data_IF_609074401783
#
_entry.id   IF_609074401783
#
_cell.length_a   1.000
_cell.length_b   1.000
_cell.length_c   1.000
_cell.angle_alpha   90.00
_cell.angle_beta   90.00
_cell.angle_gamma   90.00
#
_symmetry.space_group_name_H-M   'P 1'
#
loop_
_entity.id
_entity.type
_entity.pdbx_description
1 polymer ?
#
# COMPACT_ATOMS: atom_id res chain seq x y z
N UNK A 1 -3.79 -1.43 -13.46
CA UNK A 1 -3.78 -1.07 -14.48
C UNK A 1 -3.06 -1.76 -15.44
N UNK A 2 -1.61 -1.72 -15.50
CA UNK A 2 -0.79 -2.15 -16.60
C UNK A 2 -0.94 -3.83 -16.77
N UNK A 3 -1.08 -4.28 -15.45
CA UNK A 3 -1.02 -5.82 -15.88
C UNK A 3 -2.49 -6.56 -16.59
N UNK A 4 -3.12 -5.38 -16.31
CA UNK A 4 -4.49 -5.94 -16.89
C UNK A 4 -4.82 -5.03 -18.34
N UNK A 5 -3.84 -4.82 -18.81
CA UNK A 5 -4.06 -3.49 -20.25
C UNK A 5 -3.64 -4.73 -21.20
N UNK A 6 -3.19 -5.55 -21.31
CA UNK A 6 -3.04 -6.34 -22.31
C UNK A 6 -4.10 -7.54 -22.24
N UNK A 7 -5.44 -8.27 -21.72
CA UNK A 7 -5.97 -8.59 -22.00
C UNK A 7 -7.55 -8.00 -22.22
N UNK A 8 -7.26 -6.76 -22.37
CA UNK A 8 -8.49 -5.72 -22.81
C UNK A 8 -7.85 -5.66 -24.37
N UNK A 9 -6.40 -5.87 -24.77
CA UNK A 9 -6.28 -5.65 -26.52
C UNK A 9 -6.23 -7.32 -27.11
N UNK A 10 -5.99 -8.11 -26.30
CA UNK A 10 -6.32 -9.45 -26.78
C UNK A 10 -7.47 -9.94 -27.09
N UNK A 11 -8.41 -9.91 -25.92
CA UNK A 11 -9.58 -10.08 -26.21
C UNK A 11 -10.32 -9.28 -26.97
N UNK A 12 -10.06 -8.03 -27.30
CA UNK A 12 -10.31 -6.85 -28.37
C UNK A 12 -11.64 -5.97 -27.64
N UNK A 13 -11.65 -5.78 -26.21
CA UNK A 13 -12.79 -5.58 -25.38
C UNK A 13 -12.87 -4.16 -25.83
N UNK A 14 -14.65 -3.97 -25.93
CA UNK A 14 -15.03 -2.16 -26.16
C UNK A 14 -14.70 -1.80 -24.22
N UNK A 15 -14.94 -0.46 -24.33
CA UNK A 15 -14.86 0.34 -23.51
C UNK A 15 -15.66 0.13 -22.49
N UNK A 16 -17.47 -0.36 -22.78
CA UNK A 16 -18.51 -0.70 -22.20
C UNK A 16 -18.17 -1.55 -21.48
N UNK A 17 -17.31 -3.07 -22.42
CA UNK A 17 -16.99 -4.33 -21.96
C UNK A 17 -16.18 -4.35 -20.09
N UNK A 18 -15.27 -3.36 -20.35
CA UNK A 18 -13.98 -3.25 -19.70
C UNK A 18 -14.43 -2.70 -18.29
N UNK A 19 -15.81 -1.24 -18.59
CA UNK A 19 -16.48 -0.85 -17.51
C UNK A 19 -17.28 -1.58 -16.84
N UNK A 20 -18.00 -2.71 -17.70
CA UNK A 20 -19.17 -3.74 -17.05
C UNK A 20 -18.40 -4.78 -15.88
N UNK A 21 -17.02 -4.92 -16.63
CA UNK A 21 -15.86 -6.02 -15.74
C UNK A 21 -15.76 -5.12 -14.63
N UNK A 22 -15.16 -3.78 -14.30
CA UNK A 22 -14.28 -3.34 -13.47
C UNK A 22 -15.76 -2.63 -12.23
N UNK A 23 -17.02 -2.81 -12.49
CA UNK A 23 -18.17 -1.82 -12.25
C UNK A 23 -18.50 -3.86 -11.19
N UNK A 24 -19.00 -4.55 -11.61
CA UNK A 24 -18.53 -6.02 -11.85
C UNK A 24 -17.43 -6.24 -10.23
N UNK A 25 -16.19 -5.57 -10.61
CA UNK A 25 -15.54 -6.30 -9.14
C UNK A 25 -15.42 -5.29 -8.56
N UNK A 26 -15.91 -3.63 -8.70
CA UNK A 26 -16.07 -2.84 -7.19
C UNK A 26 -17.03 -3.21 -6.71
N UNK A 27 -18.41 -3.57 -7.61
CA UNK A 27 -19.18 -3.96 -6.34
C UNK A 27 -19.41 -5.42 -5.46
N UNK A 28 -18.37 -6.27 -6.35
CA UNK A 28 -18.15 -7.40 -5.84
C UNK A 28 -17.28 -7.30 -4.34
N UNK A 29 -16.33 -6.63 -4.82
CA UNK A 29 -15.06 -5.95 -3.39
C UNK A 29 -15.97 -5.48 -1.89
N UNK A 30 -17.61 -4.57 -2.18
CA UNK A 30 -18.17 -4.42 -1.31
C UNK A 30 -19.39 -5.47 -0.67
N UNK A 31 -19.42 -6.66 -1.17
CA UNK A 31 -20.08 -7.47 -0.48
C UNK A 31 -19.65 -8.33 0.57
N UNK A 32 -19.99 -8.22 1.79
CA UNK A 32 -19.83 -8.90 3.11
C UNK A 32 -19.47 -9.79 2.84
N UNK A 33 -18.52 -10.54 2.78
CA UNK A 33 -17.76 -12.00 2.22
C UNK A 33 -17.20 -12.57 3.36
N UNK A 34 -16.93 -11.79 4.03
CA UNK A 34 -15.55 -12.39 5.33
C UNK A 34 -16.51 -12.53 6.64
N UNK A 35 -16.30 -13.70 7.46
CA UNK A 35 -16.69 -14.01 8.97
C UNK A 35 -16.70 -12.33 9.71
N UNK A 36 -18.23 -11.86 10.26
CA UNK A 36 -18.45 -10.77 10.77
C UNK A 36 -18.99 -9.85 9.94
N UNK A 37 -19.47 -10.15 8.69
CA UNK A 37 -20.03 -9.49 7.64
C UNK A 37 -19.49 -7.80 7.27
N UNK A 38 -17.84 -8.66 7.28
CA UNK A 38 -17.07 -7.54 7.27
C UNK A 38 -17.04 -7.69 5.11
N UNK A 39 -16.62 -6.53 4.63
CA UNK A 39 -15.92 -6.59 3.27
C UNK A 39 -14.48 -7.09 3.25
N UNK A 40 -14.01 -7.49 2.18
CA UNK A 40 -12.61 -8.03 2.03
C UNK A 40 -11.67 -6.37 1.66
N UNK A 41 -11.44 -5.85 2.98
CA UNK A 41 -9.96 -5.20 2.60
C UNK A 41 -9.23 -4.98 1.63
N UNK A 42 -9.79 -3.81 0.91
CA UNK A 42 -8.91 -3.71 -0.50
C UNK A 42 -8.34 -2.91 -1.07
N UNK A 43 -6.77 -2.77 -1.56
CA UNK A 43 -6.46 -1.58 -1.85
C UNK A 43 -5.77 -1.30 -3.33
N UNK A 44 -6.14 -0.73 -4.51
CA UNK A 44 -5.67 -0.69 -5.79
C UNK A 44 -4.63 0.63 -6.31
N UNK A 45 -3.49 0.17 -6.31
CA UNK A 45 -2.63 1.04 -6.93
C UNK A 45 -2.71 1.67 -8.15
N UNK A 46 -2.93 2.35 -8.93
CA UNK A 46 -2.80 2.54 -10.70
C UNK A 46 -1.10 3.19 -10.84
N UNK A 47 -1.12 2.96 -11.73
CA UNK A 47 0.63 3.55 -12.24
C UNK A 47 0.28 4.79 -13.73
N UNK A 48 -0.94 4.73 -13.75
CA UNK A 48 -1.02 5.60 -15.01
C UNK A 48 -0.56 5.48 -16.29
N UNK A 49 0.87 5.01 -16.22
CA UNK A 49 2.10 5.02 -16.84
C UNK A 49 2.66 3.98 -16.98
N UNK A 50 2.93 3.10 -17.77
CA UNK A 50 4.27 1.42 -17.48
C UNK A 50 4.98 1.93 -16.91
N UNK A 51 4.85 1.48 -15.64
CA UNK A 51 6.05 1.69 -15.16
C UNK A 51 7.74 1.33 -15.39
N UNK A 52 8.97 1.86 -15.15
CA UNK A 52 10.12 1.44 -16.04
C UNK A 52 10.32 0.20 -16.14
N UNK A 53 10.48 -0.41 -14.96
CA UNK A 53 10.63 -2.11 -14.61
C UNK A 53 10.01 -3.06 -15.70
N UNK A 54 8.39 -2.37 -16.00
CA UNK A 54 7.44 -3.33 -16.30
C UNK A 54 7.23 -3.13 -17.84
N UNK A 55 7.88 -1.88 -18.28
CA UNK A 55 7.75 -1.03 -19.82
C UNK A 55 8.53 -2.04 -21.02
N UNK A 56 9.85 -2.38 -20.28
CA UNK A 56 10.46 -3.25 -21.08
C UNK A 56 10.20 -4.96 -21.17
N UNK A 57 9.54 -5.20 -20.05
CA UNK A 57 9.01 -6.93 -19.80
C UNK A 57 8.18 -7.15 -21.01
N UNK A 58 8.26 -8.54 -21.80
CA UNK A 58 7.19 -8.99 -22.22
C UNK A 58 5.84 -8.98 -21.16
N UNK A 59 4.81 -8.76 -21.95
CA UNK A 59 3.58 -9.46 -21.87
C UNK A 59 3.40 -10.68 -21.28
N UNK A 60 2.18 -11.60 -20.19
CA UNK A 60 2.17 -13.07 -20.08
C UNK A 60 1.16 -12.99 -20.04
N UNK A 61 0.21 -13.48 -21.32
CA UNK A 61 -1.12 -13.80 -20.93
C UNK A 61 -1.35 -15.26 -21.30
N UNK A 62 -2.04 -15.99 -20.55
CA UNK A 62 -2.17 -17.52 -20.47
C UNK A 62 -1.28 -18.27 -19.72
N UNK A 63 0.35 -17.90 -18.95
CA UNK A 63 1.31 -18.04 -18.46
C UNK A 63 2.64 -18.03 -19.67
N UNK A 64 2.28 -17.45 -20.94
CA UNK A 64 2.81 -17.74 -22.15
C UNK A 64 3.46 -16.16 -22.24
N UNK A 65 4.80 -15.86 -22.77
CA UNK A 65 5.44 -14.63 -22.88
C UNK A 65 5.10 -14.39 -24.04
N UNK A 66 4.47 -13.22 -25.10
CA UNK A 66 4.31 -12.78 -25.69
C UNK A 66 5.14 -11.73 -26.66
N UNK A 67 5.60 -10.96 -27.89
CA UNK A 67 6.20 -10.65 -28.40
C UNK A 67 6.27 -9.06 -28.12
N UNK A 68 5.44 -8.45 -27.36
CA UNK A 68 4.83 -7.67 -27.24
C UNK A 68 5.36 -6.98 -25.96
N UNK A 69 5.64 -5.86 -25.45
CA UNK A 69 5.70 -5.35 -23.90
C UNK A 69 5.22 -4.48 -23.02
N UNK A 70 4.91 -4.37 -22.02
CA UNK A 70 3.87 -3.37 -21.10
C UNK A 70 3.94 -2.46 -21.63
N UNK A 71 5.26 -1.70 -22.38
CA UNK A 71 5.07 -0.26 -22.49
C UNK A 71 4.49 -0.12 -23.42
N UNK A 72 3.98 -0.52 -24.74
CA UNK A 72 3.13 -0.62 -26.04
C UNK A 72 1.45 -0.35 -25.50
N UNK A 73 1.13 -0.91 -23.94
CA UNK A 73 0.12 -0.70 -23.51
C UNK A 73 -1.00 0.32 -23.47
N UNK A 74 -0.17 1.76 -22.77
CA UNK A 74 -1.23 2.67 -22.54
C UNK A 74 -2.28 2.93 -23.14
N UNK A 75 -3.34 3.10 -24.47
CA UNK A 75 -4.27 2.90 -24.56
C UNK A 75 -4.87 2.22 -23.57
N UNK A 76 -5.04 0.91 -23.57
CA UNK A 76 -5.67 0.23 -22.85
C UNK A 76 -5.46 0.56 -21.07
N UNK A 77 -4.33 1.02 -20.55
CA UNK A 77 -4.07 1.50 -19.44
C UNK A 77 -5.01 2.76 -19.27
N UNK A 78 -5.48 3.89 -19.90
CA UNK A 78 -6.18 4.69 -20.14
C UNK A 78 -7.58 4.10 -20.35
N UNK A 79 -7.83 3.30 -20.74
CA UNK A 79 -9.18 2.52 -21.20
C UNK A 79 -9.82 2.06 -19.16
N UNK A 80 -8.80 1.35 -18.83
CA UNK A 80 -9.03 0.43 -17.42
C UNK A 80 -8.94 1.58 -16.68
N UNK A 81 -8.16 2.65 -16.83
CA UNK A 81 -8.13 4.26 -15.14
C UNK A 81 -9.59 4.46 -15.90
N UNK A 82 -10.55 5.03 -16.68
CA UNK A 82 -11.60 5.48 -16.99
C UNK A 82 -12.68 4.83 -16.92
N UNK A 83 -12.70 3.54 -16.97
CA UNK A 83 -13.53 2.47 -16.55
C UNK A 83 -13.42 2.80 -15.00
N UNK A 84 -12.58 2.51 -14.06
CA UNK A 84 -12.41 2.57 -12.90
C UNK A 84 -12.61 4.23 -12.28
N UNK A 85 -12.89 5.03 -12.70
CA UNK A 85 -13.22 6.40 -12.67
C UNK A 85 -14.44 6.87 -12.67
N UNK A 86 -15.24 6.26 -13.41
CA UNK A 86 -16.33 6.25 -14.08
C UNK A 86 -17.29 5.65 -12.75
N UNK A 87 -16.86 4.36 -12.73
CA UNK A 87 -17.29 3.78 -11.87
C UNK A 87 -17.29 3.81 -10.24
N UNK A 88 -16.18 4.44 -9.75
CA UNK A 88 -16.04 5.16 -8.68
C UNK A 88 -17.14 6.56 -8.88
N UNK A 89 -17.23 7.35 -9.64
CA UNK A 89 -17.50 8.64 -10.03
C UNK A 89 -19.78 8.56 -9.62
N UNK A 90 -19.95 7.65 -10.42
CA UNK A 90 -21.21 6.93 -10.26
C UNK A 90 -21.64 6.62 -9.18
N UNK A 91 -20.81 5.93 -8.70
CA UNK A 91 -20.94 5.55 -6.60
C UNK A 91 -21.98 4.22 -6.88
N UNK A 92 -22.37 3.77 -5.90
CA UNK A 92 -23.35 2.55 -5.56
C UNK A 92 -24.56 2.52 -6.35
N UNK A 93 -25.47 1.75 -5.89
CA UNK A 93 -26.60 1.45 -6.95
C UNK A 93 -28.03 3.33 -5.97
N UNK A 94 -27.59 3.90 -5.04
CA UNK A 94 -27.80 4.98 -4.76
C UNK A 94 -27.17 6.02 -4.50
N UNK A 95 -25.79 5.78 -5.56
CA UNK A 95 -25.09 7.25 -6.05
C UNK A 95 -23.75 7.63 -4.60
N UNK A 96 -23.83 6.32 -3.87
CA UNK A 96 -23.00 6.86 -2.30
C UNK A 96 -21.32 6.48 -2.99
N UNK A 97 -20.26 6.91 -1.86
CA UNK A 97 -19.30 6.04 -2.39
C UNK A 97 -18.59 4.58 -2.10
N UNK A 98 -17.50 4.05 -2.66
CA UNK A 98 -17.56 2.74 -2.42
C UNK A 98 -16.36 2.82 -1.54
N UNK A 99 -16.59 2.03 -0.36
CA UNK A 99 -15.77 1.87 0.78
C UNK A 99 -14.37 1.51 0.09
N UNK A 100 -14.44 0.05 -0.84
CA UNK A 100 -13.77 -0.28 -1.36
C UNK A 100 -13.92 -1.02 -2.81
N UNK A 101 -12.36 -1.08 -3.82
CA UNK A 101 -11.31 -1.16 -3.20
C UNK A 101 -10.85 0.35 -2.69
N UNK A 102 -10.03 0.58 -2.05
CA UNK A 102 -9.46 2.18 -1.70
C UNK A 102 -8.48 2.51 -2.88
N UNK A 103 -8.57 3.09 -3.44
CA UNK A 103 -7.95 4.04 -5.01
C UNK A 103 -6.43 4.51 -4.52
N UNK A 104 -5.61 4.19 -4.94
CA UNK A 104 -4.21 5.50 -4.71
C UNK A 104 -3.72 5.46 -6.39
N UNK A 105 -3.25 6.93 -6.13
CA UNK A 105 -2.61 7.35 -7.43
C UNK A 105 -1.07 7.94 -7.13
N UNK A 106 -0.21 7.48 -8.07
CA UNK A 106 0.86 7.88 -8.13
C UNK A 106 1.63 9.21 -8.58
N UNK A 107 1.70 10.22 -8.37
CA UNK A 107 2.07 12.01 -8.62
C UNK A 107 3.35 11.73 -8.78
N UNK A 108 4.10 11.33 -9.62
CA UNK A 108 4.79 11.41 -10.51
C UNK A 108 5.63 13.16 -11.16
N UNK A 109 7.12 13.48 -11.18
CA UNK A 109 7.43 14.56 -12.01
C UNK A 109 6.82 14.72 -13.32
N UNK A 110 6.27 13.44 -14.21
CA UNK A 110 5.92 13.64 -15.32
C UNK A 110 4.08 13.07 -15.43
N UNK A 111 3.74 13.56 -14.15
CA UNK A 111 2.06 12.59 -14.20
C UNK A 111 1.39 14.22 -14.87
N UNK A 112 0.92 13.77 -16.21
CA UNK A 112 -0.32 14.81 -17.24
C UNK A 112 -1.03 15.10 -16.47
N UNK A 113 -0.93 16.64 -15.52
CA UNK A 113 -2.26 17.20 -15.23
C UNK A 113 -3.65 17.77 -15.68
N UNK A 114 -3.00 17.67 -17.32
CA UNK A 114 -4.14 17.97 -17.75
C UNK A 114 -4.66 16.70 -18.98
N UNK A 115 -4.59 16.10 -18.72
CA UNK A 115 -5.24 14.88 -19.15
C UNK A 115 -6.35 14.20 -18.67
N UNK A 116 -7.06 13.99 -19.83
CA UNK A 116 -8.87 13.71 -19.49
C UNK A 116 -8.66 12.75 -18.39
N UNK A 117 -7.72 11.93 -18.18
CA UNK A 117 -7.61 10.71 -17.09
C UNK A 117 -7.48 11.73 -15.38
N UNK A 118 -6.51 12.63 -15.87
CA UNK A 118 -6.36 13.92 -14.46
C UNK A 118 -7.59 14.23 -14.15
N UNK A 119 -7.94 14.79 -14.92
CA UNK A 119 -9.57 15.49 -14.92
C UNK A 119 -10.73 14.73 -14.13
N UNK A 120 -10.59 13.65 -14.72
CA UNK A 120 -11.49 12.63 -13.74
C UNK A 120 -11.29 12.27 -12.44
N UNK A 121 -9.64 11.85 -12.02
CA UNK A 121 -9.32 11.81 -10.74
C UNK A 121 -9.79 12.91 -10.24
N UNK A 122 -9.55 13.81 -10.36
CA UNK A 122 -9.76 15.49 -9.65
C UNK A 122 -11.44 15.72 -9.36
N UNK A 123 -12.14 15.18 -10.37
CA UNK A 123 -13.64 14.91 -10.17
C UNK A 123 -14.05 14.22 -9.07
N UNK A 124 -13.39 12.86 -9.15
CA UNK A 124 -13.93 12.01 -7.77
C UNK A 124 -13.19 12.49 -6.84
N UNK A 125 -12.02 13.43 -6.95
CA UNK A 125 -11.48 13.92 -5.44
C UNK A 125 -12.37 14.68 -4.92
N UNK A 126 -13.06 15.91 -6.22
CA UNK A 126 -13.79 16.71 -5.87
C UNK A 126 -15.41 16.17 -4.83
N UNK A 127 -15.99 15.06 -5.65
CA UNK A 127 -17.32 14.78 -5.28
C UNK A 127 -16.77 13.78 -3.72
N UNK A 128 -16.02 13.40 -3.59
CA UNK A 128 -16.08 12.09 -2.64
C UNK A 128 -14.98 12.05 -1.91
N UNK A 129 -13.84 12.43 -1.89
CA UNK A 129 -12.55 12.62 -1.05
C UNK A 129 -11.27 11.64 -1.50
N UNK A 130 -11.62 10.93 -2.59
CA UNK A 130 -10.79 9.59 -3.25
C UNK A 130 -10.10 10.08 -4.81
N UNK A 131 -9.14 9.15 -5.02
CA UNK A 131 -8.11 8.51 -4.80
C UNK A 131 -7.62 9.40 -3.55
N UNK A 132 -6.63 8.82 -2.46
CA UNK A 132 -5.18 8.45 -1.86
C UNK A 132 -4.32 9.41 -3.18
N UNK A 133 -3.35 9.96 -2.99
CA UNK A 133 -2.28 10.33 -3.24
C UNK A 133 -0.59 9.98 -3.03
N UNK A 134 -0.26 8.96 -3.42
CA UNK A 134 1.20 8.93 -3.10
C UNK A 134 2.08 9.71 -3.72
N UNK A 135 2.39 11.06 -3.31
CA UNK A 135 2.96 11.70 -3.81
C UNK A 135 4.83 11.99 -4.00
N UNK A 136 5.42 11.57 -5.01
CA UNK A 136 6.60 11.40 -5.11
C UNK A 136 7.45 12.85 -5.41
N UNK A 137 6.64 14.25 -6.34
CA UNK A 137 7.38 15.06 -6.25
C UNK A 137 8.03 15.69 -5.12
N UNK A 138 8.95 15.95 -5.20
CA UNK A 138 9.80 16.93 -3.85
C UNK A 138 10.36 15.44 -2.77
N UNK A 139 10.03 13.87 -3.21
CA UNK A 139 10.84 13.17 -2.08
C UNK A 139 11.81 13.02 -2.95
N UNK A 140 12.62 12.16 -2.57
CA UNK A 140 14.18 11.80 -2.58
C UNK A 140 13.04 9.90 -3.06
N UNK A 141 12.09 9.32 -3.17
CA UNK A 141 11.73 8.37 -3.20
C UNK A 141 11.68 8.19 -4.70
N UNK A 142 11.89 6.74 -5.24
CA UNK A 142 12.07 6.45 -6.62
C UNK A 142 10.43 5.68 -6.51
N UNK A 143 9.70 5.85 -7.48
CA UNK A 143 8.26 5.23 -7.86
C UNK A 143 8.42 3.64 -7.85
N UNK A 144 9.54 3.28 -9.12
CA UNK A 144 9.54 1.93 -9.27
C UNK A 144 10.30 1.33 -7.95
N UNK A 145 10.92 2.10 -6.41
CA UNK A 145 10.97 1.61 -5.36
C UNK A 145 10.29 1.28 -4.17
N UNK A 146 8.66 2.11 -4.62
CA UNK A 146 8.32 1.84 -3.64
C UNK A 146 6.45 1.21 -4.15
N UNK A 147 5.37 0.15 -3.61
CA UNK A 147 4.22 0.35 -3.95
C UNK A 147 3.60 0.28 -2.21
N UNK A 148 2.82 1.62 -2.59
CA UNK A 148 2.01 1.36 -1.39
C UNK A 148 0.90 -0.02 -0.70
N UNK A 149 1.81 -0.38 -0.14
CA UNK A 149 1.31 -1.66 0.61
C UNK A 149 0.28 -0.99 2.06
N UNK A 150 -1.28 -1.16 1.29
CA UNK A 150 -2.26 -0.88 2.57
C UNK A 150 -2.00 0.75 3.07
N UNK A 151 -2.85 0.76 4.19
CA UNK A 151 -3.03 1.96 5.34
C UNK A 151 -1.34 2.36 5.10
N UNK A 152 -0.71 2.98 4.97
CA UNK A 152 0.79 3.29 4.84
C UNK A 152 2.03 2.63 5.34
N UNK A 153 1.59 1.42 4.78
CA UNK A 153 3.19 0.46 5.18
C UNK A 153 4.64 0.84 4.01
N UNK A 154 5.04 1.80 3.92
CA UNK A 154 6.51 2.25 3.14
C UNK A 154 7.41 1.29 3.50
N UNK A 155 7.50 0.72 2.52
CA UNK A 155 8.62 -0.53 2.51
C UNK A 155 10.17 0.22 1.46
N UNK A 156 11.47 0.03 1.99
CA UNK A 156 12.48 0.32 1.61
C UNK A 156 13.06 -1.03 0.77
N UNK A 157 12.64 -0.83 -0.82
CA UNK A 157 13.09 -1.90 -1.54
C UNK A 157 14.44 -2.43 -1.55
N UNK A 158 15.64 -1.24 -1.26
CA UNK A 158 16.49 -1.55 -0.99
C UNK A 158 17.02 -3.22 -0.07
N UNK A 159 15.88 -3.24 0.96
CA UNK A 159 16.26 -4.32 1.80
C UNK A 159 15.83 -5.65 1.05
N UNK A 160 15.24 -5.25 -0.40
CA UNK A 160 14.47 -7.30 -0.24
C UNK A 160 15.27 -7.50 -1.10
N UNK A 161 15.56 -8.96 -0.79
CA UNK A 161 16.24 -9.87 -1.89
C UNK A 161 15.33 -9.94 -3.61
N UNK A 162 16.18 -9.87 -4.70
CA UNK A 162 15.54 -10.08 -5.51
C UNK A 162 14.75 -11.25 -6.23
N UNK A 163 13.72 -11.77 -6.32
CA UNK A 163 12.85 -13.08 -6.31
C UNK A 163 13.71 -13.44 -7.75
N UNK A 164 14.26 -14.01 -8.73
CA UNK A 164 14.08 -14.91 -10.05
C UNK A 164 13.53 -15.61 -10.31
N UNK A 165 12.63 -15.24 -11.31
CA UNK A 165 11.70 -15.98 -12.01
C UNK A 165 9.73 -15.90 -11.95
N UNK A 166 9.85 -14.40 -11.35
CA UNK A 166 8.12 -14.31 -10.92
C UNK A 166 7.93 -13.26 -11.58
N UNK A 167 6.13 -13.24 -11.84
CA UNK A 167 5.93 -11.99 -12.85
C UNK A 167 5.88 -10.08 -12.13
N UNK A 168 6.00 -11.04 -11.02
CA UNK A 168 5.83 -9.85 -10.00
C UNK A 168 7.06 -9.25 -9.65
N UNK A 169 7.04 -7.90 -9.71
CA UNK A 169 8.40 -7.09 -9.07
C UNK A 169 8.68 -7.48 -7.62
N UNK A 170 9.31 -6.65 -7.29
CA UNK A 170 9.84 -6.76 -5.74
C UNK A 170 8.88 -6.66 -4.63
N UNK A 171 8.33 -5.71 -5.42
CA UNK A 171 7.03 -5.14 -4.15
C UNK A 171 5.50 -5.54 -4.04
N UNK A 172 5.90 -6.61 -4.96
CA UNK A 172 4.69 -7.28 -5.39
C UNK A 172 4.28 -8.33 -4.31
N UNK A 173 5.51 -8.94 -3.56
CA UNK A 173 5.64 -10.02 -2.92
C UNK A 173 6.10 -9.86 -1.45
N UNK A 174 5.65 -8.38 -0.89
CA UNK A 174 6.06 -8.07 0.67
C UNK A 174 5.12 -7.40 1.41
N UNK A 175 4.97 -7.50 2.49
CA UNK A 175 4.23 -7.17 3.67
C UNK A 175 4.68 -7.38 5.11
N UNK A 176 3.92 -7.39 5.86
CA UNK A 176 4.37 -7.42 7.44
C UNK A 176 3.68 -8.32 7.85
N UNK A 177 4.48 -9.09 8.81
CA UNK A 177 4.17 -10.46 9.45
C UNK A 177 3.33 -10.31 10.47
N UNK A 178 3.21 -9.07 11.14
CA UNK A 178 2.97 -8.34 12.46
C UNK A 178 3.40 -7.37 12.82
N UNK A 179 2.65 -6.23 13.61
CA UNK A 179 2.69 -5.17 14.17
C UNK A 179 2.02 -4.46 15.36
N UNK A 180 3.16 -4.60 16.16
CA UNK A 180 3.10 -4.23 17.22
C UNK A 180 3.46 -3.29 17.78
N UNK A 181 2.72 -1.78 18.49
CA UNK A 181 2.73 -0.37 18.74
C UNK A 181 2.94 -0.31 20.46
N UNK A 182 3.51 0.91 20.30
CA UNK A 182 4.30 1.17 21.22
C UNK A 182 3.36 2.11 21.61
N UNK A 183 2.85 2.52 23.09
CA UNK A 183 1.90 3.59 23.20
C UNK A 183 2.83 4.51 23.85
N UNK A 184 3.22 5.45 23.12
CA UNK A 184 4.21 6.60 23.90
C UNK A 184 3.59 7.58 24.82
N UNK A 185 2.40 7.47 24.99
CA UNK A 185 1.44 8.42 26.05
C UNK A 185 1.86 7.65 27.20
N UNK A 186 1.50 6.28 27.33
CA UNK A 186 1.81 4.90 28.29
C UNK A 186 3.57 5.90 29.32
N UNK A 187 4.35 5.83 27.74
CA UNK A 187 5.87 5.50 28.65
C UNK A 187 6.00 6.98 29.32
N UNK A 188 5.49 8.37 28.63
CA UNK A 188 5.61 9.71 28.96
C UNK A 188 5.13 9.92 30.11
N UNK A 189 3.95 9.35 30.38
CA UNK A 189 2.92 9.49 31.48
C UNK A 189 4.08 8.52 32.91
N UNK A 190 4.90 7.92 32.58
CA UNK A 190 5.68 7.12 33.97
C UNK A 190 6.85 7.51 34.06
N UNK A 191 7.70 8.21 33.08
CA UNK A 191 8.91 9.06 32.81
C UNK A 191 8.87 10.07 33.64
N UNK A 192 9.92 10.36 34.56
CA UNK A 192 10.23 11.88 34.95
C UNK A 192 10.88 12.89 34.13
N UNK A 193 11.46 12.24 33.49
CA UNK A 193 12.53 12.89 32.26
C UNK A 193 12.98 12.30 30.61
N UNK A 194 13.48 12.86 30.09
CA UNK A 194 13.77 12.14 28.72
C UNK A 194 13.99 10.59 28.84
N UNK A 195 15.44 10.58 30.21
CA UNK A 195 16.78 9.55 30.15
C UNK A 195 16.32 8.69 30.59
N UNK A 196 14.84 8.32 31.27
CA UNK A 196 14.07 7.29 31.88
C UNK A 196 13.01 7.30 31.01
N UNK A 197 12.86 8.32 29.98
CA UNK A 197 10.99 7.79 28.70
C UNK A 197 12.25 6.96 27.53
N UNK A 198 13.75 7.15 27.29
CA UNK A 198 14.13 6.60 26.49
C UNK A 198 14.57 5.22 26.76
N UNK A 199 15.01 4.77 28.06
CA UNK A 199 15.10 4.02 28.59
C UNK A 199 13.99 2.58 28.56
N UNK A 200 12.44 3.18 28.98
CA UNK A 200 11.82 2.27 28.43
C UNK A 200 11.14 2.44 27.52
N UNK A 201 11.16 2.98 26.40
CA UNK A 201 11.89 2.97 25.34
C UNK A 201 12.07 1.67 24.41
N UNK A 202 13.44 1.75 25.00
CA UNK A 202 14.30 0.63 24.50
C UNK A 202 13.98 -1.02 25.29
N UNK A 203 13.33 -1.03 26.40
CA UNK A 203 12.80 -1.84 27.24
C UNK A 203 11.62 -2.61 26.15
N UNK A 204 10.68 -1.83 25.94
CA UNK A 204 9.35 -2.22 25.27
C UNK A 204 9.97 -2.20 23.74
N UNK A 205 10.86 -2.17 23.24
CA UNK A 205 11.06 -1.85 21.94
C UNK A 205 11.82 -3.56 21.78
N UNK A 206 12.82 -3.82 22.31
CA UNK A 206 13.25 -5.05 22.37
C UNK A 206 12.14 -6.27 22.76
N UNK A 207 11.15 -6.09 24.04
CA UNK A 207 10.28 -6.86 24.30
C UNK A 207 9.42 -6.81 22.58
N UNK A 208 9.09 -6.09 21.57
CA UNK A 208 7.86 -5.92 20.65
C UNK A 208 8.96 -6.69 19.51
N UNK A 209 10.22 -7.03 20.07
CA UNK A 209 11.23 -7.53 18.82
C UNK A 209 10.90 -9.05 18.87
N UNK A 210 10.84 -9.25 20.29
CA UNK A 210 10.80 -10.60 21.18
C UNK A 210 9.52 -11.51 20.51
N UNK A 211 8.83 -10.85 20.54
CA UNK A 211 7.23 -11.07 19.89
C UNK A 211 6.85 -11.59 18.37
N UNK A 212 7.63 -10.41 18.12
CA UNK A 212 6.93 -10.34 16.38
C UNK A 212 8.33 -11.70 15.93
N UNK A 213 9.25 -11.77 16.68
CA UNK A 213 10.26 -12.81 16.19
C UNK A 213 9.79 -13.93 16.16
N UNK A 214 8.86 -14.33 17.99
CA UNK A 214 8.04 -15.74 17.58
C UNK A 214 6.98 -15.40 16.79
N UNK A 215 6.53 -14.48 16.44
CA UNK A 215 5.25 -14.70 15.92
C UNK A 215 6.34 -15.34 14.36
N UNK A 216 6.68 -14.51 13.99
CA UNK A 216 7.21 -15.18 12.54
C UNK A 216 7.52 -16.22 12.53
N UNK A 217 8.50 -17.05 13.14
CA UNK A 217 9.10 -18.65 13.61
C UNK A 217 7.19 -19.24 13.61
N UNK A 218 5.99 -18.95 14.31
CA UNK A 218 5.59 -19.92 13.97
C UNK A 218 4.69 -19.74 12.44
N UNK A 219 4.76 -18.46 12.14
CA UNK A 219 3.84 -18.12 11.09
C UNK A 219 4.02 -19.10 9.94
N UNK A 220 5.84 -18.81 9.55
CA UNK A 220 6.87 -19.49 8.82
C UNK A 220 6.46 -21.31 9.25
N UNK A 221 6.14 -21.63 10.20
CA UNK A 221 5.98 -23.08 10.45
C UNK A 221 4.36 -23.31 10.04
N UNK A 222 3.95 -22.76 10.12
CA UNK A 222 1.94 -23.00 9.64
C UNK A 222 2.34 -22.64 8.11
N UNK A 223 3.67 -22.14 7.35
CA UNK A 223 3.15 -22.00 5.40
C UNK A 223 4.35 -23.63 5.29
N UNK A 224 4.96 -23.83 5.64
CA UNK A 224 5.71 -25.07 5.51
C UNK A 224 4.98 -26.57 5.73
N UNK A 225 3.95 -26.56 6.55
CA UNK A 225 2.84 -27.44 7.21
C UNK A 225 1.65 -27.79 6.57
N UNK A 226 1.93 -26.46 5.41
CA UNK A 226 0.76 -26.50 4.71
C UNK A 226 -0.71 -26.03 5.11
N UNK A 227 -0.28 -25.00 6.04
CA UNK A 227 -1.75 -24.76 6.56
C UNK A 227 -1.92 -22.83 6.27
N UNK A 228 -1.72 -22.61 5.12
CA UNK A 228 -1.49 -21.74 4.42
C UNK A 228 -1.58 -21.46 2.47
N UNK A 229 -2.21 -22.51 2.13
CA UNK A 229 -2.10 -22.95 0.78
C UNK A 229 -2.24 -21.79 0.01
N UNK A 230 -2.50 -20.54 -0.10
CA UNK A 230 -2.48 -19.83 -1.46
C UNK A 230 -1.51 -18.96 -1.16
N UNK A 231 -1.38 -18.87 0.31
CA UNK A 231 -0.15 -17.92 0.17
C UNK A 231 1.41 -18.50 -0.26
N UNK A 232 1.36 -19.85 0.26
CA UNK A 232 2.43 -20.57 -0.59
C UNK A 232 2.79 -20.84 -1.96
N UNK A 233 1.18 -20.76 -2.53
CA UNK A 233 1.08 -20.99 -3.77
C UNK A 233 2.19 -19.50 -4.61
N UNK A 234 1.02 -18.48 -4.25
CA UNK A 234 1.34 -17.18 -4.80
C UNK A 234 2.39 -16.24 -4.29
N UNK A 235 2.72 -16.53 -2.82
CA UNK A 235 3.63 -15.81 -2.16
C UNK A 235 5.13 -16.52 -2.19
N UNK A 236 5.18 -17.40 -1.76
CA UNK A 236 6.07 -18.71 -1.30
C UNK A 236 7.00 -18.39 -0.10
N UNK A 237 6.95 -17.45 0.31
CA UNK A 237 7.81 -17.54 1.90
C UNK A 237 7.68 -16.20 1.98
N UNK A 238 7.42 -15.51 3.41
CA UNK A 238 7.69 -14.36 4.26
C UNK A 238 9.09 -13.79 4.42
N UNK A 239 10.04 -14.20 3.32
CA UNK A 239 11.47 -13.58 3.22
C UNK A 239 11.37 -12.08 3.22
N UNK A 240 10.55 -11.80 2.54
CA UNK A 240 10.79 -10.42 1.91
C UNK A 240 9.43 -9.61 3.10
N UNK A 241 8.96 -9.96 4.00
CA UNK A 241 7.85 -9.41 4.91
C UNK A 241 8.79 -9.11 6.02
N UNK A 242 8.32 -7.33 6.44
CA UNK A 242 9.06 -7.12 7.39
C UNK A 242 8.13 -7.63 9.12
N UNK A 243 8.83 -7.27 9.98
CA UNK A 243 7.98 -7.56 11.56
C UNK A 243 7.98 -5.74 11.88
N UNK A 244 6.80 -5.36 12.34
CA UNK A 244 6.38 -3.78 12.02
C UNK A 244 6.54 -3.11 13.58
N UNK A 245 7.47 -2.73 14.19
CA UNK A 245 6.97 -1.67 15.53
C UNK A 245 6.81 -0.46 15.09
N UNK A 246 5.29 -0.25 15.28
CA UNK A 246 4.54 0.90 15.51
C UNK A 246 4.77 1.54 16.79
N UNK A 247 4.28 2.60 16.44
CA UNK A 247 4.09 3.70 17.27
C UNK A 247 2.98 4.43 17.81
N UNK A 248 2.15 5.10 18.61
CA UNK A 248 1.16 5.89 18.52
C UNK A 248 1.78 7.08 19.95
N UNK A 249 0.53 7.89 20.02
CA UNK A 249 0.20 9.34 21.22
C UNK A 249 1.67 10.21 21.33
N UNK A 250 2.37 10.21 19.99
CA UNK A 250 3.47 11.12 20.34
C UNK A 250 3.49 12.22 20.78
N UNK A 251 1.78 13.41 20.25
CA UNK A 251 1.73 14.76 20.83
C UNK A 251 1.44 14.47 22.39
N UNK A 252 0.86 13.43 22.82
CA UNK A 252 0.20 13.57 24.12
C UNK A 252 1.79 13.22 24.91
N UNK A 253 2.61 12.32 24.22
CA UNK A 253 3.80 12.20 25.08
C UNK A 253 5.27 13.97 25.20
N UNK A 254 4.88 14.11 24.39
CA UNK A 254 5.51 15.84 24.31
C UNK A 254 4.62 16.48 25.08
N UNK A 255 3.10 16.23 25.39
CA UNK A 255 2.85 17.37 26.37
C UNK A 255 3.11 17.02 27.76
N UNK A 256 2.79 15.43 27.96
CA UNK A 256 3.31 15.02 29.57
C UNK A 256 4.78 15.41 29.99
N UNK A 257 5.73 15.31 28.86
CA UNK A 257 7.25 15.10 29.35
C UNK A 257 7.94 17.07 29.20
N UNK A 258 7.18 17.49 28.48
CA UNK A 258 7.44 19.20 27.67
C UNK A 258 6.64 20.19 27.97
N UNK A 259 5.59 20.04 28.15
CA UNK A 259 3.73 20.42 28.41
C UNK A 259 4.26 21.77 27.44
N UNK A 260 4.13 20.52 26.17
CA UNK A 260 4.04 21.24 24.71
C UNK A 260 3.64 20.85 23.66
N UNK A 261 2.52 20.94 23.09
CA UNK A 261 2.49 20.16 21.80
C UNK A 261 3.16 19.98 20.70
N UNK A 262 2.79 19.03 19.82
CA UNK A 262 3.96 18.40 18.94
C UNK A 262 4.29 19.42 17.80
N UNK A 263 2.88 20.39 17.62
CA UNK A 263 3.22 21.55 16.44
C UNK A 263 4.44 22.36 17.21
N UNK A 264 4.42 22.23 18.45
CA UNK A 264 5.81 23.69 19.11
C UNK A 264 7.15 22.98 18.45
N UNK A 265 7.98 23.65 18.65
CA UNK A 265 9.60 23.46 17.77
C UNK A 265 9.97 22.28 18.85
N UNK A 266 10.25 22.78 19.73
CA UNK A 266 10.30 21.94 21.50
C UNK A 266 9.90 20.25 20.68
N UNK A 267 8.48 20.26 20.62
CA UNK A 267 7.95 18.90 20.83
C UNK A 267 7.99 18.12 19.24
N UNK A 268 8.03 18.81 18.25
CA UNK A 268 8.87 18.65 17.09
C UNK A 268 9.98 17.69 16.90
N UNK A 269 11.51 18.41 17.76
CA UNK A 269 12.65 18.04 18.33
C UNK A 269 12.47 16.78 18.73
N UNK A 270 11.71 16.71 19.82
CA UNK A 270 11.75 15.39 20.62
C UNK A 270 10.94 14.32 20.03
N UNK A 271 9.81 14.36 18.71
CA UNK A 271 9.06 13.22 18.45
C UNK A 271 10.35 12.79 16.97
N UNK A 272 10.85 14.21 16.76
CA UNK A 272 11.94 13.63 15.69
C UNK A 272 13.77 12.85 16.30
N UNK A 273 13.82 12.74 17.26
CA UNK A 273 14.85 12.12 18.47
C UNK A 273 13.92 10.90 18.65
N UNK A 274 12.85 10.56 19.14
CA UNK A 274 12.02 9.58 19.23
C UNK A 274 12.23 8.76 17.97
N UNK A 275 11.94 9.33 17.17
CA UNK A 275 11.84 8.60 15.58
C UNK A 275 13.45 7.74 15.03
N UNK A 276 14.58 8.84 15.86
CA UNK A 276 15.54 8.42 15.22
C UNK A 276 16.34 7.71 16.11
N UNK A 277 15.81 7.48 17.46
CA UNK A 277 16.38 6.20 18.62
C UNK A 277 15.34 4.70 18.43
N UNK A 278 14.48 4.72 17.48
CA UNK A 278 13.67 3.77 17.34
C UNK A 278 14.89 2.89 15.94
N UNK A 279 15.01 4.09 14.99
CA UNK A 279 16.00 3.29 13.77
C UNK A 279 17.42 2.50 13.96
#
# INVERSE_FOLDING_TARGET
>A
DTYLAPFVREDNLSFDEVKQEMQRLVFSLNIPSKWGFEMPFTNFTFDIKPPKDLAEKRVIIGGKEQKQKYGGYQKEMDTINRAFLEVMLDGDGVGRIFTFPIPTYNLTKDFAWDSEIAKLIFKVTARFGIPYFQNYIGSDLDPNSIRAMCCRLNLNMNQLMNQPGSLWGKGDSTGSIGVVTINLNRLSYLSKNKREFFKLLDEYMELAKEVLEIKRKQVSKNLKEGLMPYVRVYLGSFRNYFSTIGLCGANEACLNLLNVPIADPAGKLFSMEILQFMR
#
